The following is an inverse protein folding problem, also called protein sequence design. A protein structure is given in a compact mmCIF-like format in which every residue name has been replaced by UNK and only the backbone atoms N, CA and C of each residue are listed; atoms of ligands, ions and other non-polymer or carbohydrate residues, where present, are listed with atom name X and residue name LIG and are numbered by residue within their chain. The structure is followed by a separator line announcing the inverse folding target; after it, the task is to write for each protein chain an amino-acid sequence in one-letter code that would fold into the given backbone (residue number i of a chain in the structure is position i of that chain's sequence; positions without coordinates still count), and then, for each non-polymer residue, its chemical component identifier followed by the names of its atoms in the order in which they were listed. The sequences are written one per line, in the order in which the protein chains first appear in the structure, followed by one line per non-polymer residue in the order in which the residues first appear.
data_IF_422953870667
#
_entry.id   IF_422953870667
#
_cell.length_a   1.000
_cell.length_b   1.000
_cell.length_c   1.000
_cell.angle_alpha   90.00
_cell.angle_beta   90.00
_cell.angle_gamma   90.00
#
_symmetry.space_group_name_H-M   'P 1'
#
loop_
_entity.id
_entity.type
_entity.pdbx_description
1 polymer ?
#
# COMPACT_ATOMS: atom_id res chain seq x y z
N UNK A 1 -29.09 25.98 43.93
CA UNK A 1 -29.40 24.62 42.89
C UNK A 1 -29.58 24.91 41.71
N UNK A 2 -29.29 25.62 40.49
CA UNK A 2 -29.31 25.56 39.33
C UNK A 2 -28.47 26.28 38.39
N UNK A 3 -27.03 26.48 38.77
CA UNK A 3 -25.81 27.16 38.19
C UNK A 3 -24.85 25.93 38.09
N UNK A 4 -24.85 25.21 39.61
CA UNK A 4 -24.03 23.98 39.21
C UNK A 4 -24.23 22.84 38.56
N UNK A 5 -25.58 22.89 37.88
CA UNK A 5 -25.98 22.08 37.01
C UNK A 5 -25.39 22.59 35.32
N UNK A 6 -25.53 23.36 35.32
CA UNK A 6 -24.96 23.98 33.95
C UNK A 6 -23.20 24.05 33.99
N UNK A 7 -22.88 23.52 34.71
CA UNK A 7 -20.87 23.47 34.69
C UNK A 7 -21.01 22.31 34.45
N UNK A 8 -21.61 21.11 34.81
CA UNK A 8 -21.31 19.80 34.37
C UNK A 8 -21.35 19.20 32.98
N UNK A 9 -21.81 20.21 31.97
CA UNK A 9 -22.18 19.78 30.56
C UNK A 9 -21.33 20.58 29.10
N UNK A 10 -20.24 20.89 29.70
CA UNK A 10 -19.27 21.36 28.40
C UNK A 10 -17.85 20.35 28.81
N UNK A 11 -18.09 19.28 28.93
CA UNK A 11 -16.80 18.34 29.00
C UNK A 11 -17.19 17.17 28.13
N UNK A 12 -17.68 17.49 26.71
CA UNK A 12 -17.80 16.55 26.13
C UNK A 12 -16.75 16.84 25.02
N UNK A 13 -15.63 16.19 25.40
CA UNK A 13 -14.44 16.24 24.52
C UNK A 13 -14.68 15.60 23.36
N UNK A 14 -14.40 16.65 22.26
CA UNK A 14 -14.33 15.91 21.07
C UNK A 14 -12.76 14.92 20.83
N UNK A 15 -13.35 13.94 20.74
CA UNK A 15 -12.53 12.88 20.73
C UNK A 15 -12.52 12.89 19.02
N UNK A 16 -11.51 13.75 18.34
CA UNK A 16 -11.24 14.17 16.95
C UNK A 16 -10.34 12.40 16.44
N UNK A 17 -11.52 11.68 16.24
CA UNK A 17 -10.87 10.07 15.64
C UNK A 17 -9.59 10.90 15.15
N UNK A 18 -7.89 10.02 15.42
CA UNK A 18 -6.78 10.30 14.27
C UNK A 18 -7.25 8.93 13.44
N UNK A 19 -7.48 9.65 11.76
CA UNK A 19 -7.28 8.38 10.98
C UNK A 19 -5.69 8.91 10.58
N UNK A 20 -5.22 7.19 11.07
CA UNK A 20 -4.20 6.74 10.85
C UNK A 20 -4.06 6.19 9.33
N UNK A 21 -3.87 6.81 8.41
CA UNK A 21 -3.56 6.28 7.25
C UNK A 21 -2.30 4.92 7.53
N UNK A 22 -3.06 4.50 6.78
CA UNK A 22 -2.00 2.72 6.69
C UNK A 22 -0.81 2.84 5.69
N UNK A 23 0.71 3.63 6.64
CA UNK A 23 1.47 3.08 5.62
C UNK A 23 1.92 1.75 4.83
N UNK A 24 2.95 1.59 3.34
CA UNK A 24 3.26 0.64 2.86
C UNK A 24 3.91 -0.21 3.60
N UNK A 25 4.72 0.19 4.71
CA UNK A 25 5.55 -1.10 5.50
C UNK A 25 4.70 -1.67 5.87
N UNK A 26 3.84 -1.07 7.38
CA UNK A 26 2.39 -1.52 7.71
C UNK A 26 1.76 -2.04 7.10
N UNK A 27 1.24 -2.25 5.95
CA UNK A 27 0.69 -2.70 5.04
C UNK A 27 1.00 -4.37 4.99
N UNK A 28 2.35 -4.44 3.88
CA UNK A 28 3.30 -5.30 4.34
C UNK A 28 3.43 -6.17 5.04
N UNK A 29 3.92 -5.52 6.55
CA UNK A 29 4.28 -6.48 7.79
C UNK A 29 2.81 -7.43 8.09
N UNK A 30 1.82 -6.55 7.81
CA UNK A 30 0.34 -6.91 8.18
C UNK A 30 -0.15 -8.48 7.11
N UNK A 31 0.83 -8.28 5.76
CA UNK A 31 -0.03 -9.24 4.83
C UNK A 31 -0.87 -8.70 3.33
N UNK A 32 -1.61 -7.42 4.15
CA UNK A 32 -2.46 -6.61 2.96
C UNK A 32 -1.87 -6.17 1.82
N UNK A 33 -0.45 -6.09 1.62
CA UNK A 33 0.12 -5.99 0.17
C UNK A 33 1.44 -6.72 -0.19
N UNK A 34 1.48 -7.26 -1.19
CA UNK A 34 2.40 -7.95 -1.60
C UNK A 34 2.95 -7.31 -3.03
N UNK A 35 4.01 -7.70 -3.46
CA UNK A 35 4.95 -7.33 -4.72
C UNK A 35 4.41 -8.33 -6.06
N UNK A 36 4.04 -7.73 -6.72
CA UNK A 36 3.56 -8.75 -8.30
C UNK A 36 4.78 -8.37 -9.41
N UNK A 37 5.18 -9.74 -9.83
CA UNK A 37 6.35 -10.00 -11.25
C UNK A 37 6.28 -8.82 -12.24
N UNK A 38 5.43 -8.16 -12.18
CA UNK A 38 4.96 -6.59 -13.26
C UNK A 38 5.73 -5.89 -12.79
N UNK A 39 6.35 -5.49 -11.51
CA UNK A 39 6.36 -4.21 -10.46
C UNK A 39 5.99 -3.66 -9.90
N UNK A 40 4.40 -4.05 -9.41
CA UNK A 40 3.41 -3.21 -9.26
C UNK A 40 3.03 -3.71 -7.30
N UNK A 41 2.03 -3.47 -6.96
CA UNK A 41 1.65 -4.14 -5.66
C UNK A 41 0.37 -4.32 -6.02
N UNK A 42 -0.05 -5.20 -5.36
CA UNK A 42 -1.48 -6.18 -5.23
C UNK A 42 -1.97 -7.00 -3.67
N UNK A 43 -2.92 -6.49 -3.45
CA UNK A 43 -3.76 -7.28 -1.79
C UNK A 43 -3.49 -9.17 -2.05
N UNK A 44 -2.83 -9.71 -0.82
CA UNK A 44 -3.00 -11.10 -1.08
C UNK A 44 -4.72 -11.65 -0.68
N UNK A 45 -4.81 -10.65 0.26
CA UNK A 45 -6.54 -10.90 0.52
C UNK A 45 -7.42 -10.41 -0.92
N UNK A 46 -8.43 -11.84 -0.57
CA UNK A 46 -9.67 -11.42 -1.42
C UNK A 46 -10.47 -9.81 -1.63
N UNK A 47 -10.76 -9.67 -0.54
CA UNK A 47 -11.50 -8.36 -0.23
C UNK A 47 -10.68 -7.10 0.83
N UNK A 48 -9.51 -6.41 0.25
CA UNK A 48 -8.89 -5.57 0.76
C UNK A 48 -9.63 -4.25 0.82
N UNK A 49 -9.66 -3.72 1.85
CA UNK A 49 -10.01 -2.37 2.84
C UNK A 49 -10.40 -1.75 1.78
N UNK A 50 -10.87 -0.48 1.64
CA UNK A 50 -10.83 1.07 1.16
C UNK A 50 -9.41 1.19 0.95
N UNK A 51 -8.87 1.82 1.81
CA UNK A 51 -7.71 1.96 2.35
C UNK A 51 -6.41 1.41 1.57
N UNK A 52 -6.30 0.49 1.87
CA UNK A 52 -5.70 -0.63 1.13
C UNK A 52 -5.30 -0.35 -0.49
N UNK A 53 -6.76 -0.61 -1.08
CA UNK A 53 -7.05 -0.70 -2.68
C UNK A 53 -6.24 1.38 -2.59
N UNK A 54 -6.94 1.92 -1.63
CA UNK A 54 -6.38 3.12 -1.72
C UNK A 54 -4.77 3.50 -1.73
N UNK A 55 -4.48 2.69 -1.05
CA UNK A 55 -2.64 3.26 -0.71
C UNK A 55 -1.83 2.27 -2.47
N UNK A 56 -2.52 0.68 -2.77
CA UNK A 56 -2.19 0.38 -3.72
C UNK A 56 -1.88 1.25 -5.03
N UNK A 57 -3.46 1.45 -4.75
CA UNK A 57 -3.76 3.04 -6.37
C UNK A 57 -2.74 3.36 -6.31
N UNK A 58 -2.67 4.52 -5.02
CA UNK A 58 -1.36 5.11 -5.47
C UNK A 58 0.01 4.82 -5.38
N UNK A 59 0.45 4.14 -4.50
CA UNK A 59 1.94 3.88 -5.13
C UNK A 59 1.98 3.13 -6.16
N UNK A 60 1.33 2.51 -7.10
CA UNK A 60 1.16 1.89 -8.55
C UNK A 60 1.45 3.16 -9.05
N UNK A 61 0.33 4.31 -9.18
CA UNK A 61 0.50 5.44 -10.21
C UNK A 61 1.72 5.87 -10.17
N UNK A 62 2.17 6.66 -8.98
CA UNK A 62 3.70 6.95 -8.64
C UNK A 62 5.13 5.87 -9.06
N UNK A 63 4.94 4.72 -8.87
CA UNK A 63 5.32 4.17 -9.97
C UNK A 63 5.71 3.80 -11.18
N UNK A 64 4.12 3.96 -11.92
CA UNK A 64 4.22 3.91 -12.82
C UNK A 64 4.90 4.93 -14.38
N UNK A 65 4.77 5.84 -13.28
CA UNK A 65 5.19 7.60 -13.61
C UNK A 65 6.87 7.30 -13.68
N UNK A 66 7.57 6.72 -12.78
CA UNK A 66 8.29 6.64 -12.72
C UNK A 66 9.02 5.46 -13.74
N UNK A 67 8.73 4.67 -13.79
CA UNK A 67 8.85 3.34 -14.93
C UNK A 67 9.24 3.88 -16.55
N UNK A 68 7.86 4.63 -16.80
CA UNK A 68 7.65 5.64 -17.66
C UNK A 68 8.75 6.25 -17.92
N UNK A 69 9.37 7.24 -16.78
CA UNK A 69 10.33 7.94 -17.31
C UNK A 69 11.74 7.46 -17.91
N UNK A 70 11.79 6.07 -16.73
CA UNK A 70 12.79 5.03 -16.98
C UNK A 70 12.98 4.57 -18.58
N UNK A 71 11.83 4.29 -19.08
CA UNK A 71 11.61 3.91 -20.08
C UNK A 71 11.76 4.33 -21.69
N UNK A 72 11.29 5.76 -21.10
CA UNK A 72 11.92 7.07 -21.98
C UNK A 72 13.47 7.53 -22.28
N UNK A 73 13.93 7.60 -21.17
CA UNK A 73 15.88 7.45 -21.14
C UNK A 73 16.12 6.57 -21.69
N UNK A 74 16.30 4.85 -21.75
CA UNK A 74 16.93 3.75 -22.16
C UNK A 74 16.21 3.32 -23.39
N UNK A 75 15.26 4.45 -24.18
CA UNK A 75 14.32 3.43 -25.19
C UNK A 75 13.96 2.25 -25.00
N UNK A 76 13.46 1.76 -23.74
CA UNK A 76 13.16 0.43 -23.61
C UNK A 76 10.89 0.69 -23.30
N UNK A 77 10.32 -0.32 -24.26
CA UNK A 77 8.92 -0.55 -23.48
C UNK A 77 9.07 -0.20 -22.25
N UNK A 78 7.73 0.11 -22.02
CA UNK A 78 7.37 0.23 -20.54
C UNK A 78 7.46 -0.63 -19.90
N UNK A 79 6.77 -2.04 -20.40
CA UNK A 79 6.73 -3.70 -20.08
C UNK A 79 7.96 -3.79 -19.14
N UNK A 80 9.28 -3.70 -20.14
CA UNK A 80 10.19 -4.45 -19.86
C UNK A 80 11.17 -3.66 -18.39
N UNK A 81 10.81 -2.45 -18.08
CA UNK A 81 11.34 -1.68 -17.03
C UNK A 81 10.22 -2.23 -15.96
N UNK A 82 8.93 -2.52 -16.42
CA UNK A 82 7.95 -2.94 -14.83
C UNK A 82 8.25 -4.37 -14.87
N UNK A 83 9.07 -4.76 -15.63
CA UNK A 83 9.54 -6.52 -15.24
C UNK A 83 10.82 -6.04 -14.60
N UNK A 84 11.67 -5.93 -15.04
CA UNK A 84 12.87 -5.60 -14.36
C UNK A 84 12.91 -5.21 -12.78
N UNK A 85 11.92 -4.28 -12.86
CA UNK A 85 11.52 -3.56 -11.40
C UNK A 85 10.77 -4.46 -10.56
N UNK A 86 9.87 -5.23 -10.76
CA UNK A 86 9.13 -6.76 -10.47
C UNK A 86 10.58 -7.47 -10.29
N UNK A 87 10.99 -8.25 -11.01
CA UNK A 87 12.16 -9.32 -10.48
C UNK A 87 12.97 -8.40 -9.18
N UNK A 88 13.50 -6.98 -9.12
CA UNK A 88 13.84 -6.68 -8.09
C UNK A 88 13.28 -6.21 -6.88
N UNK A 89 12.33 -5.83 -7.41
CA UNK A 89 11.67 -5.91 -6.23
C UNK A 89 11.11 -7.20 -5.21
N UNK A 90 10.97 -8.36 -5.85
CA UNK A 90 10.64 -9.67 -5.26
C UNK A 90 12.09 -10.68 -4.64
N UNK A 91 13.10 -9.99 -5.47
CA UNK A 91 14.98 -10.25 -4.91
C UNK A 91 14.54 -9.26 -3.37
N UNK A 92 14.45 -8.10 -3.43
CA UNK A 92 14.62 -7.21 -2.04
C UNK A 92 13.47 -7.40 -1.46
N UNK A 93 12.21 -8.04 -1.21
CA UNK A 93 11.12 -8.12 -0.51
C UNK A 93 12.03 -9.20 1.14
N UNK A 94 11.74 -8.99 2.00
CA UNK A 94 12.57 -9.81 3.46
C UNK A 94 11.26 -10.27 3.65
N UNK A 95 11.92 -11.50 4.34
CA UNK A 95 11.23 -12.71 4.93
C UNK A 95 10.00 -12.00 5.41
N UNK A 96 9.15 -12.61 5.63
CA UNK A 96 7.76 -12.43 6.32
C UNK A 96 6.77 -11.82 5.56
N UNK A 97 7.37 -11.15 3.96
CA UNK A 97 6.36 -10.23 3.23
C UNK A 97 5.79 -10.97 2.03
N UNK A 98 4.70 -10.50 1.28
CA UNK A 98 3.86 -11.33 0.15
C UNK A 98 4.32 -11.14 -0.98
N UNK A 99 5.11 -11.91 -1.63
CA UNK A 99 4.99 -12.06 -3.46
C UNK A 99 4.01 -12.62 -3.92
N UNK A 100 4.01 -12.25 -5.46
CA UNK A 100 3.11 -13.16 -5.88
C UNK A 100 4.10 -13.76 -7.23
N UNK A 101 3.52 -15.67 -7.46
CA UNK A 101 4.05 -15.84 -8.58
C UNK A 101 3.31 -15.76 -9.99
N UNK A 102 3.71 -15.64 -11.18
CA UNK A 102 3.84 -15.15 -12.92
C UNK A 102 2.30 -16.15 -12.77
N UNK A 103 1.86 -17.72 -12.18
CA UNK A 103 0.42 -17.90 -11.92
C UNK A 103 -1.12 -17.19 -11.42
N UNK A 104 -0.22 -16.12 -10.15
CA UNK A 104 -1.20 -15.47 -9.54
C UNK A 104 -1.28 -15.96 -7.72
N UNK A 105 -0.17 -17.17 -7.76
CA UNK A 105 -0.34 -17.50 -6.59
C UNK A 105 0.61 -16.62 -5.45
N UNK A 106 0.12 -16.73 -3.75
CA UNK A 106 0.22 -15.88 -3.09
C UNK A 106 1.80 -16.84 -2.21
N UNK A 107 3.01 -16.18 -2.22
CA UNK A 107 3.66 -16.79 -1.62
C UNK A 107 4.01 -15.54 -0.15
N UNK A 108 4.46 -16.10 1.12
CA UNK A 108 5.33 -15.14 2.29
C UNK A 108 6.49 -15.95 1.87
N UNK A 109 7.58 -15.08 1.58
CA UNK A 109 8.67 -15.13 1.37
C UNK A 109 9.99 -15.12 3.00
#
# INVERSE_FOLDING_TARGET
MKYVQILLTVFMLTLSTVSLAIDLHSAKDQGLVGETPNGYLASPVSAPSADIKALISDINAKRKQKYAHVAAKVAKPLSVVEQLAGKKAIEKTSKGHFIQFPDGQWVKK
#
